data_IF_450190612300
#
_entry.id   IF_450190612300
#
_cell.length_a   1.000
_cell.length_b   1.000
_cell.length_c   1.000
_cell.angle_alpha   90.00
_cell.angle_beta   90.00
_cell.angle_gamma   90.00
#
_symmetry.space_group_name_H-M   'P 1'
#
loop_
_entity.id
_entity.type
_entity.pdbx_description
1 polymer ?
#
# COMPACT_ATOMS: atom_id res chain seq x y z
N UNK A 1 15.77 7.17 25.65
CA UNK A 1 16.43 5.71 25.21
C UNK A 1 17.06 6.49 23.77
N UNK A 2 18.52 6.58 23.91
CA UNK A 2 18.89 6.52 22.72
C UNK A 2 18.53 5.79 21.31
N UNK A 3 17.99 5.90 20.16
CA UNK A 3 17.52 4.79 18.85
C UNK A 3 19.32 4.85 18.33
N UNK A 4 19.53 3.04 18.17
CA UNK A 4 20.41 2.76 17.49
C UNK A 4 20.07 1.86 16.38
N UNK A 5 21.20 1.76 15.56
CA UNK A 5 20.78 1.54 14.22
C UNK A 5 21.93 0.57 13.72
N UNK A 6 21.57 -0.81 13.67
CA UNK A 6 21.81 -2.25 13.42
C UNK A 6 22.66 -1.89 12.18
N UNK A 7 24.04 -2.50 12.11
CA UNK A 7 24.89 -2.99 10.72
C UNK A 7 24.17 -4.24 10.41
N UNK A 8 24.55 -4.86 9.06
CA UNK A 8 24.78 -5.91 8.52
C UNK A 8 25.65 -6.58 7.58
N UNK A 9 26.16 -7.40 7.40
CA UNK A 9 27.15 -8.28 6.48
C UNK A 9 26.72 -8.79 5.40
N UNK A 10 27.35 -8.16 4.32
CA UNK A 10 26.92 -8.58 2.83
C UNK A 10 27.73 -10.46 2.22
N UNK A 11 27.02 -11.11 2.52
CA UNK A 11 27.55 -12.56 2.26
C UNK A 11 27.73 -12.52 0.54
N UNK A 12 27.66 -11.64 -0.34
CA UNK A 12 28.36 -11.68 -1.71
C UNK A 12 29.71 -11.38 -1.62
N UNK A 13 29.50 -9.73 -1.59
CA UNK A 13 30.65 -9.54 -1.83
C UNK A 13 31.86 -9.30 -0.20
N UNK A 14 31.84 -9.84 0.41
CA UNK A 14 32.38 -9.25 1.84
C UNK A 14 32.69 -8.16 2.49
N UNK A 15 30.98 -7.07 2.20
CA UNK A 15 31.01 -5.54 2.72
C UNK A 15 30.89 -6.02 3.82
N UNK A 16 31.33 -5.48 5.33
CA UNK A 16 30.62 -5.41 6.47
C UNK A 16 30.27 -4.10 6.99
N UNK A 17 29.36 -4.33 7.51
CA UNK A 17 28.68 -2.89 8.39
C UNK A 17 27.58 -2.13 7.63
N UNK A 18 26.97 -2.69 6.58
CA UNK A 18 25.83 -1.86 5.75
C UNK A 18 25.32 -1.96 6.97
N UNK A 19 24.84 -0.21 6.68
CA UNK A 19 23.99 0.28 7.79
C UNK A 19 22.34 -0.35 7.23
N UNK A 20 21.62 -0.73 9.01
CA UNK A 20 20.19 -1.57 8.83
C UNK A 20 18.87 -0.96 7.81
N UNK A 21 18.82 0.18 8.01
CA UNK A 21 18.23 0.99 6.40
C UNK A 21 18.54 0.12 4.98
N UNK A 22 19.38 0.39 4.59
CA UNK A 22 19.91 -0.59 2.84
C UNK A 22 19.30 -1.58 2.92
N UNK A 23 18.69 -1.62 2.05
CA UNK A 23 18.00 -2.76 1.71
C UNK A 23 18.85 -3.64 0.52
N UNK A 24 19.95 -3.25 0.00
CA UNK A 24 21.06 -3.18 -0.71
C UNK A 24 22.72 -2.88 0.05
N UNK A 25 23.39 -4.06 -0.50
CA UNK A 25 24.39 -3.68 0.07
C UNK A 25 25.13 -1.98 -0.53
N UNK A 26 25.59 -1.29 0.20
CA UNK A 26 25.96 -0.24 -0.45
C UNK A 26 27.75 -0.27 -1.20
N UNK A 27 28.30 -1.22 -1.68
CA UNK A 27 29.37 -1.90 -2.16
C UNK A 27 29.06 -2.41 -3.48
N UNK A 28 28.09 -3.65 -3.80
CA UNK A 28 27.60 -4.53 -4.59
C UNK A 28 26.34 -4.29 -5.45
N UNK A 29 25.62 -3.81 -4.31
CA UNK A 29 23.89 -3.25 -5.34
C UNK A 29 23.59 -4.57 -4.81
N UNK A 30 24.35 -6.06 -4.07
CA UNK A 30 23.12 -6.97 -4.22
C UNK A 30 22.13 -6.88 -3.39
N UNK A 31 20.48 -7.16 -2.99
CA UNK A 31 20.01 -7.32 -2.21
C UNK A 31 20.29 -7.91 -0.50
N UNK A 32 19.76 -7.85 0.04
CA UNK A 32 20.25 -8.40 1.47
C UNK A 32 19.22 -9.51 2.01
N UNK A 33 20.12 -10.53 2.09
CA UNK A 33 19.95 -12.03 1.67
C UNK A 33 18.53 -12.18 2.91
N UNK A 34 18.04 -12.81 2.97
CA UNK A 34 17.39 -13.73 4.07
C UNK A 34 17.99 -14.42 5.04
N UNK A 35 17.37 -14.25 6.74
CA UNK A 35 18.40 -14.73 7.45
C UNK A 35 19.81 -13.95 7.81
N UNK A 36 19.71 -13.10 7.41
CA UNK A 36 21.22 -11.59 7.67
C UNK A 36 20.72 -11.64 9.21
N UNK A 37 22.01 -11.67 9.79
CA UNK A 37 22.05 -10.95 11.10
C UNK A 37 22.52 -9.82 11.24
N UNK A 38 21.83 -9.19 11.94
CA UNK A 38 21.76 -7.85 12.44
C UNK A 38 22.68 -7.82 13.60
N UNK A 39 23.33 -6.85 13.80
CA UNK A 39 24.42 -6.49 14.89
C UNK A 39 24.49 -5.13 15.16
N UNK A 40 24.77 -4.35 16.15
CA UNK A 40 24.70 -3.46 17.31
C UNK A 40 26.18 -3.08 17.19
N UNK A 41 27.26 -1.87 16.36
CA UNK A 41 28.45 -1.94 16.76
C UNK A 41 28.31 -0.26 18.15
N UNK A 42 29.28 -0.35 18.17
CA UNK A 42 29.59 0.79 19.60
C UNK A 42 29.01 2.47 18.84
N UNK A 43 29.49 1.99 17.33
CA UNK A 43 29.06 3.70 16.85
C UNK A 43 27.52 3.55 16.63
N UNK A 44 26.84 2.90 16.83
CA UNK A 44 25.55 2.41 16.17
C UNK A 44 23.89 3.79 16.85
N UNK A 45 24.86 4.54 17.65
CA UNK A 45 23.96 5.65 17.86
C UNK A 45 23.28 6.79 16.52
N UNK A 46 21.89 6.75 16.14
CA UNK A 46 21.78 7.89 15.59
C UNK A 46 21.43 9.14 16.06
N UNK A 47 21.85 9.94 15.70
CA UNK A 47 21.70 11.36 15.98
C UNK A 47 20.89 12.40 15.21
N UNK A 48 20.63 12.13 14.04
CA UNK A 48 20.18 12.45 13.48
C UNK A 48 18.41 12.41 13.22
N UNK A 49 17.65 13.87 13.42
CA UNK A 49 16.27 13.56 14.09
C UNK A 49 15.29 13.36 13.06
N UNK A 50 16.06 13.51 11.62
CA UNK A 50 14.79 12.52 10.49
C UNK A 50 14.79 11.24 10.70
N UNK A 51 15.96 10.85 10.86
CA UNK A 51 16.58 9.77 11.41
C UNK A 51 15.52 8.66 12.17
N UNK A 52 15.75 9.44 13.11
CA UNK A 52 15.13 9.03 14.58
C UNK A 52 13.74 9.20 14.68
N UNK A 53 13.22 10.00 13.63
CA UNK A 53 11.55 10.02 13.24
C UNK A 53 11.28 8.88 12.24
N UNK A 54 12.16 8.78 11.66
CA UNK A 54 11.85 7.27 10.53
C UNK A 54 11.72 5.84 11.53
N UNK A 55 12.45 6.02 12.38
CA UNK A 55 12.67 4.63 13.02
C UNK A 55 11.56 4.56 14.17
N UNK A 56 10.92 5.64 14.36
CA UNK A 56 9.58 5.37 15.18
C UNK A 56 8.33 5.73 14.70
N UNK A 57 8.46 5.29 13.16
CA UNK A 57 7.53 4.96 12.27
C UNK A 57 6.91 3.55 12.61
N UNK A 58 7.60 2.47 12.81
CA UNK A 58 7.72 1.26 12.78
C UNK A 58 8.41 0.20 11.96
N UNK A 59 7.68 -1.21 12.03
CA UNK A 59 8.45 -1.90 11.37
C UNK A 59 8.47 -2.32 10.02
N UNK A 60 9.34 -2.42 8.99
CA UNK A 60 8.84 -2.41 8.04
C UNK A 60 7.76 -3.85 7.49
N UNK A 61 6.94 -3.38 6.31
CA UNK A 61 6.10 -3.95 5.67
C UNK A 61 6.46 -5.30 4.71
N UNK A 62 6.35 -6.44 4.85
CA UNK A 62 7.04 -6.91 3.39
C UNK A 62 5.96 -6.92 2.32
N UNK A 63 6.27 -6.31 1.02
CA UNK A 63 5.01 -6.97 0.40
C UNK A 63 5.09 -7.97 -0.25
N UNK A 64 3.33 -8.61 -0.27
CA UNK A 64 3.15 -10.17 -0.66
C UNK A 64 3.28 -10.80 -1.99
N UNK A 65 3.06 -9.76 -2.86
CA UNK A 65 3.58 -9.80 -4.30
C UNK A 65 4.88 -9.99 -5.05
N UNK A 66 5.82 -9.34 -4.20
CA UNK A 66 7.27 -9.18 -4.68
C UNK A 66 8.17 -9.16 -3.94
N UNK A 67 7.48 -9.70 -2.28
CA UNK A 67 8.92 -9.71 -0.92
C UNK A 67 9.72 -8.22 -0.71
N UNK A 68 9.24 -7.49 -1.52
CA UNK A 68 10.32 -6.66 -1.16
C UNK A 68 9.37 -6.10 0.52
N UNK A 69 10.63 -5.23 1.04
CA UNK A 69 10.27 -4.86 2.64
C UNK A 69 9.99 -3.23 2.05
N UNK A 70 9.12 -3.20 2.99
CA UNK A 70 9.16 -1.29 2.82
C UNK A 70 8.63 -0.20 3.95
N UNK A 71 8.77 0.45 4.04
CA UNK A 71 8.97 1.61 5.36
C UNK A 71 7.09 1.61 5.37
N UNK A 72 6.78 1.57 7.00
CA UNK A 72 5.92 1.61 8.06
C UNK A 72 4.96 2.43 7.38
N UNK A 73 5.24 4.09 6.63
CA UNK A 73 4.22 4.43 6.35
C UNK A 73 4.01 4.48 4.91
N UNK A 74 4.61 3.48 4.24
CA UNK A 74 4.69 3.98 2.67
C UNK A 74 3.31 2.69 2.38
N UNK A 75 2.32 3.27 1.67
CA UNK A 75 1.00 2.51 1.32
C UNK A 75 1.13 1.37 0.22
N UNK A 76 1.98 2.19 -0.76
CA UNK A 76 2.60 1.26 -1.88
C UNK A 76 4.35 0.75 -1.81
N UNK A 77 3.81 -0.46 -2.58
CA UNK A 77 5.52 -0.77 -2.91
C UNK A 77 6.43 -0.45 -3.66
N UNK A 78 7.18 0.38 -3.47
CA UNK A 78 8.31 1.16 -4.26
C UNK A 78 9.52 0.17 -5.11
N UNK A 79 8.69 -1.26 -5.29
CA UNK A 79 9.47 -2.21 -6.52
C UNK A 79 8.66 -2.24 -7.66
N UNK A 80 7.55 -3.22 -7.19
CA UNK A 80 6.60 -3.14 -7.96
C UNK A 80 4.72 -2.40 -7.95
N UNK A 81 4.79 -1.13 -7.37
CA UNK A 81 3.72 -0.69 -7.28
C UNK A 81 2.15 -1.06 -6.75
N UNK A 82 2.43 -2.60 -6.21
CA UNK A 82 1.34 -3.25 -5.46
C UNK A 82 0.93 -2.26 -3.85
N UNK A 83 -0.23 -1.70 -3.93
CA UNK A 83 -0.98 -1.47 -2.63
C UNK A 83 -0.55 -2.14 -1.38
N UNK A 84 0.01 -1.51 -0.22
CA UNK A 84 -0.16 -2.49 1.31
C UNK A 84 -1.67 -2.79 1.85
N UNK A 85 -1.90 -3.80 2.39
CA UNK A 85 -3.44 -4.43 2.69
C UNK A 85 -3.29 -4.58 4.46
N UNK A 86 -4.10 -4.35 5.09
CA UNK A 86 -3.69 -4.31 6.80
C UNK A 86 -3.53 -5.37 6.73
N UNK A 87 -3.74 -6.69 6.27
CA UNK A 87 -2.89 -7.83 6.87
C UNK A 87 -1.97 -8.23 6.10
N UNK A 88 -1.04 -7.29 5.48
CA UNK A 88 0.63 -7.60 4.83
C UNK A 88 1.54 -7.71 6.04
N UNK A 89 2.24 -8.86 6.11
CA UNK A 89 3.61 -9.00 6.82
C UNK A 89 4.29 -8.02 7.16
N UNK A 90 4.37 -8.22 8.30
CA UNK A 90 5.26 -7.16 8.80
C UNK A 90 6.74 -8.06 9.73
N UNK A 91 7.74 -7.10 9.41
CA UNK A 91 9.30 -7.79 9.84
C UNK A 91 8.67 -7.70 11.66
N UNK A 92 9.74 -8.66 12.33
CA UNK A 92 9.34 -9.18 13.45
C UNK A 92 10.48 -8.45 14.29
N UNK A 93 9.81 -8.07 15.47
CA UNK A 93 10.29 -7.35 16.44
C UNK A 93 10.65 -7.79 17.40
N UNK A 94 12.15 -8.11 17.60
CA UNK A 94 13.07 -8.85 18.17
C UNK A 94 13.04 -7.83 19.70
N UNK A 95 13.19 -8.13 20.86
CA UNK A 95 13.31 -7.40 22.48
C UNK A 95 14.55 -8.32 22.57
N UNK A 96 15.86 -7.70 23.00
CA UNK A 96 16.87 -8.08 23.59
C UNK A 96 17.25 -7.88 25.09
N UNK A 97 17.38 -8.61 25.91
CA UNK A 97 17.68 -8.37 27.40
C UNK A 97 19.48 -7.83 26.81
N UNK A 98 20.00 -6.94 27.61
CA UNK A 98 20.93 -6.14 27.52
C UNK A 98 22.80 -6.25 27.03
N UNK A 99 22.63 -7.56 27.66
CA UNK A 99 23.39 -8.79 27.99
C UNK A 99 23.43 -9.55 26.54
N UNK A 100 22.30 -9.93 25.78
CA UNK A 100 22.28 -10.06 24.83
C UNK A 100 21.84 -10.03 23.21
N UNK A 101 22.08 -8.30 23.18
CA UNK A 101 22.17 -7.57 22.06
C UNK A 101 23.40 -8.31 21.42
N UNK A 102 23.42 -8.77 20.24
CA UNK A 102 24.60 -9.07 19.22
C UNK A 102 24.74 -7.80 18.78
N UNK A 103 26.55 -8.43 18.96
CA UNK A 103 27.70 -6.64 18.75
C UNK A 103 27.77 -7.27 17.36
N UNK A 104 28.21 -8.05 17.10
CA UNK A 104 28.59 -8.55 15.74
C UNK A 104 27.77 -9.65 14.53
N UNK A 105 28.19 -9.48 13.38
CA UNK A 105 27.22 -9.98 12.63
C UNK A 105 28.01 -11.51 12.14
N UNK A 106 27.29 -12.54 11.16
CA UNK A 106 27.56 -13.27 10.56
C UNK A 106 28.95 -13.94 9.94
N UNK A 107 29.41 -12.62 9.71
CA UNK A 107 30.74 -12.69 9.24
C UNK A 107 31.49 -13.01 10.38
N UNK A 108 31.86 -14.36 10.94
CA UNK A 108 32.68 -14.85 12.38
C UNK A 108 34.22 -14.74 11.33
N UNK A 109 35.49 -14.12 11.65
CA UNK A 109 36.76 -14.61 11.62
C UNK A 109 37.02 -14.79 13.05
N UNK A 110 37.68 -16.12 13.11
CA UNK A 110 38.28 -16.42 14.47
C UNK A 110 39.38 -16.02 15.04
N UNK A 111 39.36 -14.36 13.95
CA UNK A 111 40.85 -13.64 13.87
C UNK A 111 40.54 -12.25 14.19
N UNK A 112 41.01 -11.79 15.73
CA UNK A 112 40.54 -9.86 15.39
C UNK A 112 41.41 -9.56 14.27
N UNK A 113 40.49 -8.89 13.39
CA UNK A 113 40.93 -8.26 12.21
C UNK A 113 42.05 -7.18 12.62
N UNK A 114 43.47 -7.68 12.50
CA UNK A 114 44.99 -6.81 12.73
C UNK A 114 43.44 -5.55 11.89
N UNK A 115 43.88 -3.88 12.79
CA UNK A 115 43.18 -2.68 12.40
C UNK A 115 43.56 -2.67 10.67
N UNK A 116 42.69 -2.74 10.01
CA UNK A 116 42.87 -2.73 8.90
C UNK A 116 43.54 -1.39 8.24
N UNK A 117 44.49 -1.66 8.08
CA UNK A 117 44.99 -0.77 7.05
C UNK A 117 44.48 -0.11 6.41
N UNK A 118 44.31 1.16 6.71
CA UNK A 118 42.94 1.80 5.66
C UNK A 118 43.51 1.69 4.11
N UNK A 119 42.76 0.93 3.13
CA UNK A 119 43.26 1.16 1.77
C UNK A 119 44.09 2.39 1.62
N UNK A 120 45.00 2.06 1.18
CA UNK A 120 45.36 3.37 0.35
C UNK A 120 44.39 4.30 -0.28
N UNK A 121 44.32 5.50 0.23
CA UNK A 121 43.26 6.36 -0.20
C UNK A 121 43.80 6.55 -1.60
N UNK A 122 42.67 6.02 -2.55
CA UNK A 122 43.38 6.17 -3.91
C UNK A 122 42.72 7.98 -4.22
N UNK A 123 43.65 8.62 -3.88
CA UNK A 123 43.82 9.73 -4.90
C UNK A 123 43.61 9.56 -6.27
N UNK A 124 42.67 9.28 -6.19
CA UNK A 124 42.19 8.89 -8.07
C UNK A 124 41.96 10.67 -8.15
N UNK A 125 43.15 10.56 -8.56
CA UNK A 125 43.51 11.86 -9.86
C UNK A 125 42.47 11.60 -10.98
N UNK A 126 41.23 12.52 -11.10
CA UNK A 126 40.06 11.97 -11.45
C UNK A 126 41.06 12.90 -13.03
N UNK A 127 41.48 12.24 -14.30
CA UNK A 127 42.13 12.87 -15.36
C UNK A 127 41.20 13.48 -16.00
N UNK A 128 40.54 14.77 -15.79
CA UNK A 128 39.35 15.62 -16.44
C UNK A 128 39.67 15.05 -17.74
N UNK A 129 38.54 14.11 -18.40
CA UNK A 129 38.39 14.27 -19.74
C UNK A 129 38.48 15.21 -20.40
N UNK A 130 39.29 15.86 -21.53
CA UNK A 130 38.76 17.10 -22.26
C UNK A 130 37.32 17.16 -22.73
N UNK A 131 36.96 18.38 -22.36
CA UNK A 131 35.28 18.64 -22.48
C UNK A 131 35.12 18.62 -23.57
N UNK A 132 35.99 18.63 -25.09
CA UNK A 132 35.75 18.11 -26.15
C UNK A 132 34.95 16.87 -26.29
N UNK A 133 35.49 15.81 -25.64
CA UNK A 133 34.76 14.39 -25.76
C UNK A 133 33.83 14.12 -25.13
N UNK A 134 33.87 14.76 -23.67
CA UNK A 134 32.11 15.04 -23.16
C UNK A 134 31.19 15.45 -23.84
N UNK A 135 31.41 16.72 -24.48
CA UNK A 135 30.72 17.27 -25.26
C UNK A 135 30.33 16.35 -26.41
N UNK A 136 31.24 15.28 -27.20
CA UNK A 136 30.73 14.83 -28.12
C UNK A 136 29.89 13.47 -27.79
N UNK A 137 30.27 12.70 -26.50
CA UNK A 137 29.30 11.71 -25.73
C UNK A 137 28.26 12.43 -25.61
N UNK A 138 28.07 13.50 -25.27
CA UNK A 138 26.78 13.66 -24.88
C UNK A 138 25.72 13.81 -26.20
N UNK A 139 26.47 14.70 -26.82
CA UNK A 139 25.70 15.06 -28.53
C UNK A 139 25.31 13.80 -28.96
N UNK A 140 26.01 12.67 -28.76
CA UNK A 140 25.89 11.45 -29.47
C UNK A 140 24.47 10.34 -28.70
N UNK A 141 24.57 10.67 -27.35
CA UNK A 141 23.93 10.15 -26.74
C UNK A 141 22.29 10.62 -26.63
N UNK A 142 22.32 11.95 -26.94
CA UNK A 142 21.60 12.96 -26.99
C UNK A 142 20.35 12.52 -28.80
N UNK A 143 21.63 12.37 -29.50
CA UNK A 143 21.10 12.06 -30.72
C UNK A 143 20.67 10.74 -30.76
N UNK A 144 20.93 9.80 -30.06
CA UNK A 144 20.30 8.24 -29.95
C UNK A 144 19.42 8.22 -29.29
N UNK A 145 19.08 9.03 -28.13
CA UNK A 145 17.71 9.15 -27.36
C UNK A 145 16.40 9.84 -28.30
N UNK A 146 17.02 10.88 -28.99
CA UNK A 146 16.71 11.34 -29.98
C UNK A 146 15.48 10.57 -30.80
N UNK A 147 16.15 9.57 -31.56
CA UNK A 147 16.19 8.83 -32.39
C UNK A 147 15.38 7.85 -32.22
N UNK A 148 15.52 7.17 -30.61
CA UNK A 148 14.67 6.06 -30.06
C UNK A 148 13.47 6.40 -30.10
N UNK A 149 13.32 8.26 -29.50
CA UNK A 149 12.16 8.68 -29.31
C UNK A 149 11.13 8.76 -30.65
N UNK A 150 11.85 9.39 -31.91
CA UNK A 150 11.01 9.02 -32.92
C UNK A 150 10.25 7.51 -33.12
N UNK A 151 11.62 6.28 -33.10
CA UNK A 151 11.04 5.34 -33.34
C UNK A 151 9.90 4.68 -32.86
N UNK A 152 9.79 5.12 -31.17
CA UNK A 152 8.84 4.61 -30.03
C UNK A 152 7.40 5.43 -30.36
N UNK A 153 7.62 6.81 -30.70
CA UNK A 153 6.46 7.63 -30.19
C UNK A 153 5.51 8.38 -31.48
N UNK A 154 6.78 7.91 -32.78
CA UNK A 154 6.14 7.66 -33.99
C UNK A 154 5.10 7.31 -34.31
N UNK A 155 4.06 8.38 -34.37
CA UNK A 155 2.46 7.81 -34.42
C UNK A 155 2.55 7.35 -35.94
N UNK A 156 1.91 6.13 -36.20
CA UNK A 156 1.98 5.12 -37.57
C UNK A 156 -0.12 5.36 -37.57
N UNK A 157 -0.25 6.54 -38.37
CA UNK A 157 -1.67 6.24 -39.45
C UNK A 157 -2.10 4.69 -39.49
N UNK A 158 -2.81 3.63 -38.59
CA UNK A 158 -3.36 2.49 -39.61
C UNK A 158 -4.71 2.54 -39.78
N UNK A 159 -5.09 2.63 -40.77
CA UNK A 159 -6.64 2.00 -41.12
C UNK A 159 -6.99 0.86 -40.87
N UNK A 160 -7.79 1.03 -39.71
CA UNK A 160 -8.44 -0.35 -39.30
C UNK A 160 -10.23 -0.06 -39.82
N UNK A 161 -10.58 -0.97 -40.43
CA UNK A 161 -11.69 -1.51 -40.50
C UNK A 161 -12.65 -2.11 -39.65
N UNK A 162 -14.01 -1.48 -39.03
CA UNK A 162 -14.29 -2.31 -38.04
C UNK A 162 -15.27 -3.55 -38.56
N UNK A 163 -14.49 -4.83 -38.55
CA UNK A 163 -15.32 -5.96 -39.51
C UNK A 163 -16.95 -6.44 -38.30
N UNK A 164 -17.16 -5.84 -37.27
CA UNK A 164 -18.02 -6.13 -36.59
C UNK A 164 -18.55 -6.09 -35.23
N UNK A 165 -19.54 -5.37 -34.72
CA UNK A 165 -19.99 -4.45 -33.43
C UNK A 165 -21.25 -5.38 -33.15
N UNK A 166 -21.00 -6.17 -31.49
CA UNK A 166 -21.97 -7.33 -31.06
C UNK A 166 -22.24 -6.20 -29.66
N UNK A 167 -23.82 -6.15 -29.59
CA UNK A 167 -24.33 -5.21 -28.55
C UNK A 167 -25.08 -6.34 -27.84
N UNK A 168 -25.30 -6.68 -26.16
CA UNK A 168 -26.16 -7.05 -25.83
C UNK A 168 -27.56 -6.49 -24.63
N UNK A 169 -28.86 -6.43 -25.12
CA UNK A 169 -29.37 -5.91 -24.28
C UNK A 169 -30.19 -6.50 -23.52
N UNK A 170 -30.75 -6.58 -22.14
CA UNK A 170 -31.27 -7.14 -21.56
C UNK A 170 -32.62 -6.04 -21.15
N UNK A 171 -33.85 -6.29 -21.57
CA UNK A 171 -34.90 -5.70 -21.21
C UNK A 171 -36.17 -6.36 -20.63
N UNK A 172 -36.09 -5.92 -19.22
CA UNK A 172 -37.47 -6.51 -18.35
C UNK A 172 -38.80 -5.84 -18.94
N UNK A 173 -39.51 -6.88 -19.29
CA UNK A 173 -41.01 -6.73 -19.61
C UNK A 173 -41.84 -7.20 -18.69
N UNK A 174 -42.59 -5.68 -18.00
CA UNK A 174 -43.56 -5.90 -17.27
C UNK A 174 -45.14 -5.98 -17.98
N UNK A 175 -45.80 -7.17 -17.33
CA UNK A 175 -47.04 -7.65 -17.76
C UNK A 175 -48.18 -7.42 -16.53
N UNK A 176 -48.97 -7.02 -17.03
CA UNK A 176 -50.31 -6.80 -16.15
C UNK A 176 -50.97 -8.03 -15.89
N UNK A 177 -50.58 -8.24 -14.01
CA UNK A 177 -51.83 -9.39 -13.77
C UNK A 177 -53.29 -8.89 -13.33
N UNK A 178 -53.94 -9.96 -13.58
CA UNK A 178 -55.46 -10.10 -12.52
C UNK A 178 -55.19 -10.51 -11.32
N UNK A 179 -55.32 -9.34 -9.99
CA UNK A 179 -54.99 -10.16 -8.85
C UNK A 179 -56.98 -9.89 -8.20
N UNK A 180 -56.53 -10.40 -7.44
CA UNK A 180 -58.07 -10.45 -6.74
C UNK A 180 -57.81 -10.41 -5.02
N UNK A 181 -58.80 -9.13 -5.27
CA UNK A 181 -58.74 -8.53 -3.45
C UNK A 181 -60.07 -8.49 -2.74
N UNK A 182 -60.12 -7.89 -1.70
CA UNK A 182 -61.26 -7.83 -1.01
C UNK A 182 -61.28 -6.23 -0.59
N UNK A 183 -62.53 -5.56 -0.98
CA UNK A 183 -62.31 -3.93 -0.83
C UNK A 183 -63.40 -3.78 -0.82
N UNK A 184 -64.04 -2.57 -0.32
CA UNK A 184 -65.42 -2.13 -0.09
C UNK A 184 -66.19 -1.41 -1.38
N UNK A 185 -65.03 -1.19 -1.96
CA UNK A 185 -65.41 -0.71 -3.75
C UNK A 185 -64.95 -1.29 -4.65
N UNK A 186 -65.16 -1.62 -5.76
CA UNK A 186 -64.81 -2.17 -7.10
C UNK A 186 -64.29 -1.27 -7.56
N UNK A 187 -63.15 -1.06 -8.35
CA UNK A 187 -62.47 -0.46 -9.20
C UNK A 187 -62.60 -0.42 -10.94
N UNK A 188 -62.12 0.48 -11.79
CA UNK A 188 -62.69 0.60 -13.05
C UNK A 188 -62.08 -0.40 -13.75
N UNK A 189 -62.78 -1.40 -14.36
CA UNK A 189 -62.27 -2.83 -14.82
C UNK A 189 -62.27 -4.00 -13.90
N UNK A 190 -62.44 -3.91 -12.84
CA UNK A 190 -62.97 -4.90 -11.45
C UNK A 190 -64.36 -5.69 -12.31
N UNK A 191 -63.65 -7.00 -11.20
CA UNK A 191 -65.44 -7.56 -11.52
C UNK A 191 -65.76 -8.46 -9.80
N UNK A 192 -66.67 -8.32 -9.82
CA UNK A 192 -67.08 -8.60 -7.98
C UNK A 192 -66.97 -10.18 -8.36
N UNK A 193 -66.26 -11.24 -7.83
CA UNK A 193 -66.29 -12.67 -7.64
C UNK A 193 -67.60 -12.44 -6.12
N UNK A 194 -67.08 -12.21 -5.14
CA UNK A 194 -67.74 -12.52 -4.16
C UNK A 194 -67.91 -11.71 -3.03
N UNK A 195 -69.36 -11.64 -2.74
CA UNK A 195 -69.98 -10.36 -1.28
C UNK A 195 -69.85 -11.10 -0.35
N UNK A 196 -69.86 -10.12 0.95
CA UNK A 196 -70.03 -10.32 2.50
C UNK A 196 -70.22 -9.35 2.81
N UNK A 197 -71.09 -9.71 4.36
CA UNK A 197 -71.37 -8.05 5.02
C UNK A 197 -70.96 -8.28 6.01
N UNK A 198 -69.82 -7.30 6.07
CA UNK A 198 -68.87 -6.82 7.16
C UNK A 198 -68.95 -5.76 8.17
N UNK A 199 -67.85 -5.22 9.12
CA UNK A 199 -68.47 -3.93 9.67
C UNK A 199 -67.42 -2.95 8.98
N UNK A 200 -67.39 -1.90 8.11
CA UNK A 200 -66.20 -1.33 7.58
C UNK A 200 -65.77 -0.48 8.71
N UNK A 201 -66.36 0.21 9.85
CA UNK A 201 -65.60 1.26 10.58
C UNK A 201 -66.83 1.38 11.99
N UNK A 202 -66.19 1.76 13.21
CA UNK A 202 -67.01 2.21 13.95
C UNK A 202 -66.76 3.86 14.41
N UNK A 203 -68.12 4.58 14.59
CA UNK A 203 -68.24 6.10 14.83
C UNK A 203 -68.27 6.40 16.40
N UNK A 204 -67.50 6.96 16.66
CA UNK A 204 -67.63 7.19 18.48
C UNK A 204 -68.67 8.85 18.26
N UNK A 205 -70.04 8.58 18.32
CA UNK A 205 -70.92 9.77 18.81
C UNK A 205 -70.39 9.84 20.39
N UNK A 206 -70.84 10.88 20.21
CA UNK A 206 -71.10 11.57 21.95
C UNK A 206 -72.69 11.26 22.29
N UNK A 207 -72.95 10.83 23.70
CA UNK A 207 -73.83 10.25 24.04
C UNK A 207 -74.44 10.81 24.96
N UNK A 208 -74.29 11.79 26.13
CA UNK A 208 -73.86 12.36 26.89
C UNK A 208 -72.98 13.26 27.76
N UNK A 209 -73.17 13.87 28.28
CA UNK A 209 -71.95 15.03 29.28
C UNK A 209 -72.48 14.37 30.85
N UNK A 210 -71.62 13.83 31.66
CA UNK A 210 -71.76 14.24 32.87
C UNK A 210 -70.79 15.18 33.62
N UNK A 211 -71.30 15.91 34.67
CA UNK A 211 -71.11 17.30 35.30
C UNK A 211 -70.25 16.35 36.62
N UNK A 212 -68.83 16.61 36.89
CA UNK A 212 -68.24 16.26 38.17
C UNK A 212 -67.74 17.34 38.96
N UNK A 213 -68.10 17.23 40.10
CA UNK A 213 -67.10 18.49 41.00
C UNK A 213 -65.95 17.71 42.16
N UNK A 214 -65.28 18.77 41.65
CA UNK A 214 -64.21 18.25 42.77
C UNK A 214 -63.76 19.52 43.94
N UNK A 215 -63.78 19.12 45.22
CA UNK A 215 -63.19 20.21 45.99
C UNK A 215 -61.40 20.29 45.80
N UNK A 216 -61.03 21.39 46.17
CA UNK A 216 -59.75 21.52 45.80
C UNK A 216 -59.73 22.38 47.32
N UNK A 217 -59.10 21.29 47.91
CA UNK A 217 -58.47 22.14 49.79
C UNK A 217 -57.00 22.97 49.33
N UNK A 218 -56.56 24.31 49.56
CA UNK A 218 -55.77 24.71 49.31
C UNK A 218 -54.75 24.41 49.95
#
# INVERSE_FOLDING_TARGET
>A
MAIREGRWDCQYCGNIGNLGRHRNCQNCGHSRPEGTKFYLADDSEVTDKKLQRQALVGPDWICEYCGTSNAADIAVCGSCGAARDETSPVQQVKEYEPDQVPTTGDMTFDEEPEPAKSPPEKTTDKKKLPIAIIAGIGAIALLCLAVIAFLVFGGRDAEASVTGFQWERTVEVEAFQTVVEEDWEIPSGGRLISQREEIHHYDQILDHYETRQRQVEE
#
